data_IF_284396059427
#
_entry.id   IF_284396059427
#
_cell.length_a   1.000
_cell.length_b   1.000
_cell.length_c   1.000
_cell.angle_alpha   90.00
_cell.angle_beta   90.00
_cell.angle_gamma   90.00
#
_symmetry.space_group_name_H-M   'P 1'
#
loop_
_entity.id
_entity.type
_entity.pdbx_description
1 polymer ?
#
# COMPACT_ATOMS: atom_id res chain seq x y z
N UNK A 1 -13.33 -7.53 27.52
CA UNK A 1 -13.73 -8.76 26.82
C UNK A 1 -13.94 -9.17 26.20
N UNK A 2 -13.21 -8.95 24.96
CA UNK A 2 -12.80 -8.90 23.32
C UNK A 2 -11.31 -9.81 23.89
N UNK A 3 -10.63 -9.35 24.66
CA UNK A 3 -9.25 -10.65 25.74
C UNK A 3 -9.63 -11.28 26.01
N UNK A 4 -10.98 -11.15 26.79
CA UNK A 4 -11.39 -12.38 27.81
C UNK A 4 -11.83 -13.75 26.76
N UNK A 5 -12.71 -12.85 25.60
CA UNK A 5 -13.27 -13.84 24.89
C UNK A 5 -11.60 -14.43 24.64
N UNK A 6 -11.14 -14.25 23.55
CA UNK A 6 -9.63 -14.58 23.24
C UNK A 6 -9.20 -15.35 24.05
N UNK A 7 -9.37 -15.10 24.92
CA UNK A 7 -8.09 -15.69 26.20
C UNK A 7 -8.84 -16.91 27.04
N UNK A 8 -9.90 -16.75 27.37
CA UNK A 8 -11.09 -17.74 27.93
C UNK A 8 -10.95 -18.95 26.47
N UNK A 9 -11.00 -18.91 25.55
CA UNK A 9 -11.73 -20.13 24.82
C UNK A 9 -10.17 -21.01 24.05
N UNK A 10 -9.05 -20.51 24.71
CA UNK A 10 -7.75 -20.75 25.53
C UNK A 10 -7.93 -22.10 26.25
N UNK A 11 -8.39 -21.69 27.22
CA UNK A 11 -8.89 -22.63 28.09
C UNK A 11 -10.03 -23.77 28.69
N UNK A 12 -10.87 -23.70 27.30
CA UNK A 12 -12.10 -24.54 27.68
C UNK A 12 -12.33 -25.46 26.22
N UNK A 13 -12.95 -26.63 26.27
CA UNK A 13 -12.90 -27.64 27.26
C UNK A 13 -12.51 -28.46 26.78
N UNK A 14 -11.95 -29.84 27.44
CA UNK A 14 -11.52 -31.56 26.90
C UNK A 14 -12.89 -32.03 27.57
N UNK A 15 -13.94 -32.39 27.10
CA UNK A 15 -14.95 -33.32 27.15
C UNK A 15 -16.35 -32.57 25.94
N UNK A 16 -16.49 -33.39 25.46
CA UNK A 16 -17.91 -33.85 24.82
C UNK A 16 -18.74 -33.64 24.05
N UNK A 17 -19.14 -34.06 23.08
CA UNK A 17 -19.51 -33.47 21.34
C UNK A 17 -20.74 -32.79 21.42
N UNK A 18 -20.49 -31.18 21.75
CA UNK A 18 -21.33 -30.11 21.62
C UNK A 18 -21.05 -29.52 20.17
N UNK A 19 -22.51 -29.57 19.61
CA UNK A 19 -22.15 -29.03 18.28
C UNK A 19 -21.94 -27.72 18.33
N UNK A 20 -20.53 -27.37 17.81
CA UNK A 20 -19.50 -25.98 18.29
C UNK A 20 -20.27 -25.25 17.48
N UNK A 21 -21.58 -24.24 17.59
CA UNK A 21 -21.67 -23.04 17.09
C UNK A 21 -21.16 -22.11 16.40
N UNK A 22 -20.97 -22.25 15.14
CA UNK A 22 -20.34 -21.20 14.56
C UNK A 22 -20.82 -19.45 14.73
N UNK A 23 -20.15 -18.72 15.46
CA UNK A 23 -20.49 -17.15 14.96
C UNK A 23 -20.02 -16.32 14.37
N UNK A 24 -21.06 -15.49 14.08
CA UNK A 24 -20.29 -14.00 13.14
C UNK A 24 -20.77 -12.97 14.05
N UNK A 25 -19.20 -12.19 14.62
CA UNK A 25 -19.18 -11.29 14.89
C UNK A 25 -18.98 -9.45 14.07
N UNK A 26 -20.36 -8.52 14.31
CA UNK A 26 -19.88 -7.70 13.78
C UNK A 26 -19.76 -6.66 14.47
N UNK A 27 -18.56 -5.56 14.01
CA UNK A 27 -18.44 -4.30 14.55
C UNK A 27 -18.71 -2.92 12.98
N UNK A 28 -19.29 -1.95 13.90
CA UNK A 28 -19.66 -0.56 13.02
C UNK A 28 -18.26 0.03 14.00
N UNK A 29 -17.22 0.87 12.99
CA UNK A 29 -16.32 1.44 13.41
C UNK A 29 -15.66 1.54 14.73
N UNK A 30 -15.21 0.22 15.23
CA UNK A 30 -14.31 0.08 16.42
C UNK A 30 -13.56 0.78 17.19
N UNK A 31 -12.83 1.90 15.97
CA UNK A 31 -11.83 2.46 16.48
C UNK A 31 -12.24 4.29 16.88
N UNK A 32 -13.67 4.02 16.83
CA UNK A 32 -14.08 5.53 17.37
C UNK A 32 -13.70 5.49 18.80
N UNK A 33 -13.26 6.77 19.14
CA UNK A 33 -12.67 7.05 20.43
C UNK A 33 -11.44 6.30 20.58
N UNK A 34 -11.22 4.97 20.15
CA UNK A 34 -9.94 4.40 20.42
C UNK A 34 -8.37 5.55 20.09
N UNK A 35 -7.02 5.51 20.67
CA UNK A 35 -6.31 5.61 20.48
C UNK A 35 -5.24 4.68 19.60
N UNK A 36 -4.67 5.08 18.52
CA UNK A 36 -4.08 4.28 17.59
C UNK A 36 -3.46 3.39 18.31
N UNK A 37 -2.55 3.32 18.91
CA UNK A 37 -2.43 2.01 19.87
C UNK A 37 -3.41 1.00 19.66
N UNK A 38 -4.34 1.32 20.49
CA UNK A 38 -4.95 0.30 20.53
C UNK A 38 -6.06 -0.34 19.89
N UNK A 39 -6.00 0.78 19.01
CA UNK A 39 -6.66 0.42 17.34
C UNK A 39 -5.85 -0.81 17.01
N UNK A 40 -4.28 -1.20 16.95
CA UNK A 40 -3.37 -1.88 16.46
C UNK A 40 -3.33 -3.35 17.43
N UNK A 41 -3.86 -3.37 18.95
CA UNK A 41 -3.54 -4.18 19.44
C UNK A 41 -5.67 -5.10 19.60
N UNK A 42 -6.37 -3.79 18.95
CA UNK A 42 -7.87 -4.81 18.87
C UNK A 42 -7.77 -5.21 17.23
N UNK A 43 -7.01 -4.74 16.30
CA UNK A 43 -6.74 -5.76 15.02
C UNK A 43 -6.08 -6.75 15.12
N UNK A 44 -5.06 -7.08 16.38
CA UNK A 44 -4.25 -8.20 16.48
C UNK A 44 -5.51 -9.45 16.99
N UNK A 45 -6.27 -9.02 18.69
CA UNK A 45 -7.14 -9.66 18.80
C UNK A 45 -8.35 -10.21 18.07
N UNK A 46 -8.65 -9.09 16.89
CA UNK A 46 -9.72 -9.95 15.94
C UNK A 46 -9.04 -10.90 14.99
N UNK A 47 -7.89 -10.62 14.21
CA UNK A 47 -7.23 -11.92 13.78
C UNK A 47 -7.41 -12.91 14.08
N UNK A 48 -6.83 -12.98 15.72
CA UNK A 48 -6.58 -14.00 17.00
C UNK A 48 -8.20 -14.76 17.19
N UNK A 49 -8.71 -14.58 17.09
CA UNK A 49 -10.55 -14.60 17.32
C UNK A 49 -10.76 -15.65 15.69
N UNK A 50 -10.37 -15.30 14.54
CA UNK A 50 -10.38 -15.62 13.50
C UNK A 50 -10.28 -17.12 12.90
N UNK A 51 -8.47 -17.00 13.86
CA UNK A 51 -7.98 -18.33 14.01
C UNK A 51 -8.34 -19.77 14.36
N UNK A 52 -9.51 -19.31 14.71
CA UNK A 52 -10.20 -20.41 15.35
C UNK A 52 -11.23 -21.26 14.76
N UNK A 53 -11.59 -20.95 13.30
CA UNK A 53 -12.39 -21.30 12.23
C UNK A 53 -13.99 -21.23 12.91
N UNK A 54 -14.25 -20.98 14.29
CA UNK A 54 -15.45 -21.10 14.44
C UNK A 54 -16.64 -19.41 14.51
N UNK A 55 -15.36 -18.62 14.79
CA UNK A 55 -15.82 -17.04 14.53
C UNK A 55 -15.10 -16.15 13.30
N UNK A 56 -16.55 -15.76 12.56
CA UNK A 56 -16.23 -15.00 11.41
C UNK A 56 -16.57 -13.23 12.07
N UNK A 57 -15.17 -13.02 11.98
CA UNK A 57 -14.78 -11.49 12.20
C UNK A 57 -15.92 -10.22 11.33
N UNK A 58 -16.07 -9.35 11.36
CA UNK A 58 -16.80 -8.47 9.87
C UNK A 58 -16.80 -6.46 10.64
N UNK A 59 -15.81 -6.00 9.89
CA UNK A 59 -15.77 -5.33 10.67
C UNK A 59 -15.86 -3.87 9.48
N UNK A 60 -16.85 -2.81 9.80
CA UNK A 60 -16.51 -1.80 8.89
C UNK A 60 -15.53 -0.44 9.69
N UNK A 61 -14.74 0.35 8.87
CA UNK A 61 -13.80 1.10 9.29
C UNK A 61 -13.37 2.25 8.34
N UNK A 62 -13.29 3.16 8.88
CA UNK A 62 -12.48 4.40 8.05
C UNK A 62 -11.26 4.39 8.52
N UNK A 63 -10.70 3.76 9.68
CA UNK A 63 -9.06 3.50 10.23
C UNK A 63 -8.04 2.88 9.20
N UNK A 64 -6.83 3.91 8.69
CA UNK A 64 -6.31 2.97 8.26
C UNK A 64 -5.21 1.76 8.37
N UNK A 65 -5.38 1.81 9.48
CA UNK A 65 -5.04 0.77 11.23
C UNK A 65 -5.48 -0.47 11.23
N UNK A 66 -6.80 -0.28 10.56
CA UNK A 66 -7.46 -1.88 10.84
C UNK A 66 -7.23 -2.24 9.75
N UNK A 67 -6.57 -1.62 8.31
CA UNK A 67 -6.53 -2.57 7.06
C UNK A 67 -5.37 -3.62 7.58
N UNK A 68 -5.58 -4.19 6.75
CA UNK A 68 -4.22 -5.69 6.10
C UNK A 68 -4.19 -5.95 5.07
N UNK A 69 -3.59 -5.64 4.12
CA UNK A 69 -3.59 -6.16 2.48
C UNK A 69 -2.05 -7.08 2.83
N UNK A 70 -1.21 -6.39 3.68
CA UNK A 70 0.17 -8.02 3.16
C UNK A 70 -0.66 -9.58 3.60
N UNK A 71 -1.19 -9.64 4.62
CA UNK A 71 -0.94 -10.98 4.91
C UNK A 71 -2.33 -12.00 4.45
N UNK A 72 -3.29 -10.88 4.22
CA UNK A 72 -4.58 -11.49 3.49
C UNK A 72 -5.30 -10.96 3.08
N UNK A 73 -4.89 -10.39 1.56
CA UNK A 73 -5.46 -9.02 0.49
C UNK A 73 -7.10 -9.13 0.24
N UNK A 74 -8.19 -10.89 0.12
CA UNK A 74 -9.00 -11.03 0.28
C UNK A 74 -10.00 -10.82 0.95
N UNK A 75 -9.53 -10.35 2.33
CA UNK A 75 -10.25 -10.15 3.61
C UNK A 75 -10.94 -8.64 3.46
N UNK A 76 -10.32 -7.77 2.65
CA UNK A 76 -10.41 -6.34 2.47
C UNK A 76 -11.42 -5.96 1.69
N UNK A 77 -12.65 -5.40 1.59
CA UNK A 77 -13.63 -4.72 0.62
C UNK A 77 -14.02 -3.45 0.61
N UNK A 78 -13.64 -3.02 -0.45
CA UNK A 78 -13.72 -1.64 -0.10
C UNK A 78 -15.30 -0.62 -1.05
N UNK A 79 -15.98 -0.25 -0.07
CA UNK A 79 -17.15 0.30 -0.56
C UNK A 79 -16.85 1.76 -0.96
N UNK A 80 -16.98 2.32 -2.08
CA UNK A 80 -17.18 3.22 -2.86
C UNK A 80 -18.66 4.31 -2.93
N UNK A 81 -18.84 5.43 -2.50
CA UNK A 81 -19.94 5.67 -3.11
C UNK A 81 -19.67 6.23 -4.35
N UNK A 82 -20.73 6.23 -5.67
CA UNK A 82 -20.70 6.90 -7.09
C UNK A 82 -21.52 8.25 -6.75
N UNK A 83 -20.79 9.51 -7.40
CA UNK A 83 -21.87 10.48 -7.25
C UNK A 83 -23.04 10.60 -8.24
N UNK A 84 -23.38 9.49 -8.67
CA UNK A 84 -24.48 9.58 -9.70
C UNK A 84 -25.88 8.36 -8.88
N UNK A 85 -25.87 8.86 -7.72
CA UNK A 85 -27.59 8.08 -7.74
C UNK A 85 -27.40 6.67 -7.54
N UNK A 86 -26.24 5.79 -8.25
CA UNK A 86 -25.97 4.48 -8.44
C UNK A 86 -25.42 3.59 -7.59
N UNK A 87 -26.03 2.39 -7.19
CA UNK A 87 -25.04 1.35 -6.20
C UNK A 87 -23.91 1.52 -6.17
N UNK A 88 -23.25 1.65 -4.99
CA UNK A 88 -21.93 1.53 -4.30
C UNK A 88 -21.17 0.87 -5.60
N UNK A 89 -19.83 1.38 -5.85
CA UNK A 89 -18.15 0.32 -6.33
C UNK A 89 -18.38 -0.43 -5.52
N UNK A 90 -18.00 -2.02 -5.70
CA UNK A 90 -17.71 -2.76 -4.35
C UNK A 90 -16.45 -3.38 -5.03
N UNK A 91 -15.04 -3.41 -4.56
CA UNK A 91 -13.87 -3.73 -5.07
C UNK A 91 -13.41 -4.74 -3.92
N UNK A 92 -13.43 -6.07 -4.16
CA UNK A 92 -12.22 -7.11 -3.43
C UNK A 92 -11.54 -7.74 -3.78
N UNK A 93 -10.23 -8.09 -3.61
CA UNK A 93 -9.62 -9.09 -4.72
C UNK A 93 -10.00 -10.54 -4.53
N UNK A 94 -10.40 -10.92 -6.03
CA UNK A 94 -10.92 -12.28 -6.18
C UNK A 94 -10.07 -13.44 -6.28
N UNK A 95 -8.58 -12.96 -6.56
CA UNK A 95 -7.42 -13.97 -6.25
C UNK A 95 -6.46 -13.20 -5.43
N UNK A 96 -5.57 -13.80 -4.57
CA UNK A 96 -4.26 -13.32 -4.74
C UNK A 96 -3.50 -12.50 -4.95
N UNK A 97 -2.83 -11.21 -5.12
CA UNK A 97 -2.52 -10.48 -6.30
C UNK A 97 -0.87 -10.89 -6.45
N UNK A 98 -0.49 -11.49 -5.39
CA UNK A 98 0.83 -11.89 -4.82
C UNK A 98 0.55 -13.14 -5.44
N UNK A 99 0.03 -13.84 -5.81
CA UNK A 99 0.34 -15.73 -6.27
C UNK A 99 0.91 -16.13 -7.68
N UNK A 100 0.57 -14.68 -8.54
CA UNK A 100 1.03 -15.13 -9.98
C UNK A 100 2.46 -15.01 -10.01
N UNK A 101 3.42 -14.83 -9.48
CA UNK A 101 4.71 -14.79 -9.19
C UNK A 101 5.99 -15.50 -8.59
N UNK A 102 7.15 -16.15 -8.79
CA UNK A 102 7.92 -16.61 -8.23
C UNK A 102 8.61 -15.63 -7.74
N UNK A 103 8.82 -14.17 -8.17
CA UNK A 103 8.85 -13.04 -6.95
C UNK A 103 8.00 -12.22 -6.11
N UNK A 104 7.13 -13.33 -6.29
CA UNK A 104 5.81 -13.15 -5.14
C UNK A 104 6.22 -12.86 -3.59
N UNK A 105 7.35 -13.86 -2.72
CA UNK A 105 7.60 -13.18 -1.75
C UNK A 105 8.42 -12.08 -1.28
N UNK A 106 9.28 -11.27 -2.41
CA UNK A 106 10.02 -10.18 -2.31
C UNK A 106 8.77 -9.25 -2.31
N UNK A 107 8.03 -9.50 -3.45
CA UNK A 107 6.96 -8.31 -2.83
C UNK A 107 6.40 -7.85 -2.18
N UNK A 108 5.73 -8.99 -1.65
CA UNK A 108 4.88 -9.14 -0.08
C UNK A 108 5.76 -8.48 0.66
N UNK A 109 7.16 -9.29 1.13
CA UNK A 109 8.07 -8.37 1.88
C UNK A 109 8.50 -6.83 2.04
N UNK A 110 8.37 -6.12 0.49
CA UNK A 110 8.39 -5.21 -0.07
C UNK A 110 7.13 -3.94 0.98
N UNK A 111 5.93 -4.62 0.03
CA UNK A 111 4.82 -4.64 0.73
C UNK A 111 4.62 -4.09 1.68
N UNK A 112 5.04 -5.42 3.02
CA UNK A 112 4.92 -5.30 4.56
C UNK A 112 5.75 -3.88 4.60
N UNK A 113 6.90 -3.97 4.68
CA UNK A 113 7.49 -3.02 4.84
C UNK A 113 7.23 -1.40 4.17
N UNK A 114 6.68 -1.50 3.72
CA UNK A 114 6.16 -0.01 2.58
C UNK A 114 4.61 0.06 4.20
N UNK A 115 3.89 -0.70 4.18
CA UNK A 115 2.68 -0.54 5.31
C UNK A 115 3.30 -0.41 6.53
N UNK A 116 4.16 -0.77 7.04
CA UNK A 116 4.94 -0.45 7.96
C UNK A 116 5.61 0.71 8.32
N UNK A 117 5.98 1.46 7.39
CA UNK A 117 6.76 2.63 7.54
C UNK A 117 5.57 3.80 7.06
N UNK A 118 4.99 3.75 5.84
CA UNK A 118 3.90 4.58 5.43
C UNK A 118 2.73 4.27 5.04
N UNK A 119 1.90 4.58 6.55
CA UNK A 119 0.55 4.65 6.50
C UNK A 119 -0.13 5.51 5.28
N UNK A 120 0.18 6.86 4.82
CA UNK A 120 -0.09 7.12 3.37
C UNK A 120 -0.25 6.05 2.25
N UNK A 121 -0.27 4.61 2.49
CA UNK A 121 -0.31 3.65 1.08
C UNK A 121 -2.04 3.08 1.55
N UNK A 122 -1.91 2.90 3.01
CA UNK A 122 -3.23 2.42 3.55
C UNK A 122 -4.54 3.74 2.94
N UNK A 123 -3.90 4.97 3.27
CA UNK A 123 -5.12 6.03 2.80
C UNK A 123 -4.90 6.09 1.50
N UNK A 124 -4.03 5.48 0.66
CA UNK A 124 -4.49 5.75 -0.93
C UNK A 124 -5.85 4.43 -0.90
N UNK A 125 -6.20 3.65 -0.42
CA UNK A 125 -7.29 2.65 -0.63
C UNK A 125 -8.26 3.23 -0.41
N UNK A 126 -8.40 4.46 0.21
CA UNK A 126 -9.80 5.03 0.33
C UNK A 126 -10.05 6.83 -0.83
N UNK A 127 -8.82 6.80 -1.65
CA UNK A 127 -8.47 8.20 -2.47
C UNK A 127 -9.60 8.07 -3.59
N UNK A 128 -10.03 9.31 -3.91
CA UNK A 128 -10.86 8.86 -5.73
C UNK A 128 -10.12 8.85 -6.63
N UNK A 129 -8.45 9.28 -6.30
CA UNK A 129 -7.70 9.25 -7.12
C UNK A 129 -5.57 8.79 -6.07
N UNK A 130 -4.94 8.15 -6.88
CA UNK A 130 -4.10 8.36 -6.18
C UNK A 130 -2.61 8.44 -7.57
N UNK A 131 -1.80 8.88 -7.00
CA UNK A 131 -0.33 8.62 -7.31
C UNK A 131 0.38 8.48 -6.92
N UNK A 132 1.16 7.10 -7.29
CA UNK A 132 2.97 6.51 -6.68
C UNK A 132 3.84 7.36 -7.30
N UNK A 133 4.81 7.71 -5.70
CA UNK A 133 5.54 8.28 -6.27
C UNK A 133 6.60 7.34 -5.76
N UNK A 134 8.64 7.89 -6.17
CA UNK A 134 9.58 7.01 -5.48
C UNK A 134 9.52 7.18 -4.00
N UNK A 135 10.11 8.51 -3.54
CA UNK A 135 10.46 9.38 -2.80
C UNK A 135 9.13 10.35 -1.67
N UNK A 136 9.95 11.12 -0.95
CA UNK A 136 9.12 12.12 0.00
C UNK A 136 9.61 13.38 -0.41
N UNK A 137 10.65 13.19 -1.51
CA UNK A 137 11.03 14.73 -2.17
C UNK A 137 9.70 14.88 -3.67
N UNK A 138 9.45 14.09 -4.11
CA UNK A 138 8.25 14.34 -5.21
C UNK A 138 7.11 15.17 -3.98
N UNK A 139 6.84 13.95 -3.22
CA UNK A 139 5.53 14.09 -2.45
C UNK A 139 5.80 15.59 -1.26
N UNK A 140 6.83 16.18 -0.63
CA UNK A 140 7.38 17.93 -0.35
C UNK A 140 6.94 18.46 -2.08
N UNK A 141 7.29 18.23 -3.09
CA UNK A 141 6.92 19.50 -4.33
C UNK A 141 5.61 19.36 -4.40
N UNK A 142 4.79 18.19 -4.66
CA UNK A 142 3.63 18.29 -5.18
C UNK A 142 3.05 18.59 -3.46
N UNK A 143 3.10 18.30 -2.61
CA UNK A 143 2.14 19.37 -1.66
C UNK A 143 2.33 20.39 -1.27
N UNK A 144 3.41 21.01 -1.80
CA UNK A 144 4.01 22.50 -1.76
C UNK A 144 3.61 23.24 -2.98
N UNK A 145 3.09 22.52 -3.81
CA UNK A 145 2.84 23.02 -5.36
C UNK A 145 1.63 23.72 -5.87
N UNK A 146 1.12 24.48 -4.65
CA UNK A 146 -0.16 25.21 -4.78
C UNK A 146 0.26 26.06 -6.28
N UNK A 147 1.24 26.37 -6.42
CA UNK A 147 1.57 27.65 -7.39
C UNK A 147 2.11 27.13 -8.86
N UNK A 148 2.24 25.96 -8.73
CA UNK A 148 2.38 24.72 -9.80
C UNK A 148 1.18 24.66 -10.15
N UNK A 149 0.57 24.08 -9.58
CA UNK A 149 -1.27 24.15 -9.70
C UNK A 149 -2.34 24.79 -10.81
N UNK A 150 -1.60 26.00 -9.91
CA UNK A 150 -2.32 27.28 -10.49
C UNK A 150 -1.71 27.64 -12.20
N UNK A 151 -0.23 27.44 -12.40
CA UNK A 151 0.53 27.56 -14.00
C UNK A 151 0.06 26.70 -14.33
N UNK A 152 -0.72 25.42 -14.18
CA UNK A 152 -1.50 24.58 -15.43
C UNK A 152 -2.48 24.11 -15.15
N UNK A 153 -3.44 25.23 -14.39
CA UNK A 153 -4.91 25.30 -14.14
C UNK A 153 -5.35 24.48 -14.16
N UNK A 154 -5.14 23.64 -13.16
CA UNK A 154 -5.56 22.11 -12.66
C UNK A 154 -6.62 22.94 -11.34
N UNK A 155 -7.83 22.12 -11.83
CA UNK A 155 -9.24 22.29 -10.52
C UNK A 155 -8.89 21.55 -9.51
N UNK A 156 -9.36 22.83 -8.56
CA UNK A 156 -8.87 22.37 -7.12
C UNK A 156 -9.29 20.81 -6.19
N UNK A 157 -10.80 20.39 -6.95
CA UNK A 157 -11.58 19.30 -6.88
C UNK A 157 -10.54 18.24 -7.35
N UNK A 158 -10.00 18.56 -8.42
CA UNK A 158 -8.69 17.28 -8.95
C UNK A 158 -7.62 17.23 -7.82
N UNK A 159 -6.73 18.25 -7.14
CA UNK A 159 -6.45 17.80 -6.29
C UNK A 159 -6.71 17.63 -4.45
N UNK A 160 -7.85 18.44 -4.19
CA UNK A 160 -8.48 17.18 -2.80
C UNK A 160 -9.29 16.27 -2.85
N UNK A 161 -9.12 15.57 -3.82
CA UNK A 161 -9.50 13.96 -4.59
C UNK A 161 -8.50 13.40 -4.68
N UNK A 162 -6.99 13.86 -4.75
CA UNK A 162 -5.78 12.62 -5.30
C UNK A 162 -4.86 12.90 -3.85
N UNK A 163 -4.47 11.75 -3.42
CA UNK A 163 -3.72 11.46 -2.27
C UNK A 163 -2.34 11.05 -3.20
N UNK A 164 -1.72 11.41 -2.70
CA UNK A 164 -0.05 11.43 -3.16
C UNK A 164 0.84 10.32 -2.78
N UNK A 165 1.20 9.40 -2.71
CA UNK A 165 2.10 8.15 -1.98
C UNK A 165 3.19 8.05 -2.25
N UNK A 166 3.90 7.92 -1.41
CA UNK A 166 6.05 7.80 -1.21
C UNK A 166 5.68 6.55 -1.75
N UNK A 167 6.48 5.47 -2.32
CA UNK A 167 6.43 4.22 -2.08
C UNK A 167 7.40 4.05 -1.37
N UNK A 168 8.56 4.33 -1.19
CA UNK A 168 9.77 4.42 -0.28
C UNK A 168 11.17 3.98 -1.17
N UNK A 169 10.81 3.79 -2.12
CA UNK A 169 11.82 3.86 -3.43
C UNK A 169 11.06 2.90 -4.50
N UNK A 170 11.98 2.96 -5.57
CA UNK A 170 11.34 2.07 -6.98
C UNK A 170 10.77 0.62 -7.12
N UNK A 171 11.27 -0.55 -5.77
CA UNK A 171 10.84 -1.41 -5.76
C UNK A 171 10.08 -1.87 -5.38
N UNK A 172 9.27 -1.07 -4.44
CA UNK A 172 8.11 -0.78 -3.83
C UNK A 172 6.75 -0.70 -4.62
N UNK A 173 7.01 0.25 -6.01
CA UNK A 173 5.88 0.73 -6.53
C UNK A 173 5.22 -0.39 -6.99
N UNK A 174 5.80 -1.30 -7.45
CA UNK A 174 4.87 -2.55 -8.55
C UNK A 174 4.06 -3.52 -7.24
N UNK A 175 4.52 -3.59 -5.91
CA UNK A 175 3.78 -4.12 -5.05
C UNK A 175 2.72 -3.48 -4.66
N UNK A 176 2.80 -2.22 -4.60
CA UNK A 176 1.84 -1.25 -3.87
C UNK A 176 0.63 -1.25 -5.41
N UNK A 177 0.90 -0.75 -6.34
CA UNK A 177 0.65 -0.91 -7.80
C UNK A 177 -0.53 -2.73 -7.98
N UNK A 178 0.29 -3.31 -7.74
CA UNK A 178 -0.91 -4.61 -7.85
C UNK A 178 -1.43 -4.61 -7.16
N UNK A 179 -2.02 -4.30 -6.00
CA UNK A 179 -2.50 -3.86 -4.76
C UNK A 179 -3.83 -3.09 -5.51
N UNK A 180 -4.01 -2.09 -5.59
CA UNK A 180 -4.04 -0.55 -6.40
C UNK A 180 -5.34 -1.23 -7.44
N UNK A 181 -4.23 -1.55 -8.56
CA UNK A 181 -5.26 -3.06 -9.69
C UNK A 181 -6.15 -3.65 -8.83
N UNK A 182 -5.64 -5.13 -7.79
CA UNK A 182 -6.61 -5.93 -7.30
C UNK A 182 -7.82 -5.10 -6.64
N UNK A 183 -7.78 -4.16 -6.18
CA UNK A 183 -8.92 -2.78 -5.14
C UNK A 183 -9.83 -1.88 -6.51
N UNK A 184 -9.18 -2.48 -7.68
CA UNK A 184 -9.77 -1.21 -8.48
C UNK A 184 -9.70 0.02 -8.60
N UNK A 185 -8.75 0.50 -7.54
CA UNK A 185 -8.37 2.04 -7.38
C UNK A 185 -7.52 2.88 -8.17
N UNK A 186 -8.40 3.54 -9.15
CA UNK A 186 -7.83 4.21 -10.20
C UNK A 186 -6.37 5.15 -9.60
N UNK A 187 -5.37 4.90 -10.22
CA UNK A 187 -4.16 5.51 -10.19
C UNK A 187 -2.46 5.88 -11.19
N UNK A 188 -2.15 6.71 -11.32
CA UNK A 188 -1.10 7.11 -12.15
C UNK A 188 0.32 7.22 -11.15
N UNK A 189 1.74 6.26 -11.87
CA UNK A 189 2.99 6.23 -11.07
C UNK A 189 3.97 7.04 -11.80
N UNK A 190 4.81 7.96 -11.15
CA UNK A 190 5.85 8.80 -11.19
C UNK A 190 7.25 8.18 -11.04
N UNK A 191 8.11 7.98 -11.70
CA UNK A 191 9.42 7.21 -11.35
C UNK A 191 10.37 7.96 -12.16
N UNK A 192 11.76 7.80 -12.13
CA UNK A 192 12.98 8.31 -12.26
C UNK A 192 13.23 6.95 -13.68
N UNK A 193 13.85 7.39 -14.97
CA UNK A 193 14.63 6.37 -15.49
C UNK A 193 15.78 5.98 -15.12
N UNK A 194 16.14 6.73 -14.09
CA UNK A 194 17.78 5.95 -13.71
C UNK A 194 18.76 5.04 -14.62
N UNK A 195 18.83 6.19 -15.92
CA UNK A 195 19.51 5.45 -16.99
C UNK A 195 20.96 6.23 -17.04
N UNK A 196 21.18 7.29 -16.37
CA UNK A 196 22.26 8.05 -16.07
C UNK A 196 23.19 8.03 -17.25
N UNK A 197 23.11 8.12 -18.56
CA UNK A 197 23.42 8.15 -19.62
C UNK A 197 24.01 6.91 -20.06
N UNK A 198 24.18 5.55 -20.02
CA UNK A 198 24.56 4.21 -20.07
C UNK A 198 23.82 3.86 -21.39
N UNK A 199 24.62 3.59 -21.91
CA UNK A 199 24.28 2.83 -23.19
C UNK A 199 23.22 1.26 -23.54
N UNK A 200 22.92 0.77 -24.21
CA UNK A 200 21.92 -0.21 -24.52
C UNK A 200 22.94 -1.59 -23.33
N UNK A 201 24.13 -2.00 -24.22
CA UNK A 201 24.86 -3.34 -23.75
C UNK A 201 25.38 -2.82 -22.50
N UNK A 202 25.60 -1.62 -21.77
CA UNK A 202 25.90 -1.28 -20.34
C UNK A 202 24.83 -1.52 -19.65
N UNK A 203 23.32 -1.09 -19.93
CA UNK A 203 22.37 -1.16 -19.28
C UNK A 203 21.71 -3.03 -18.77
N UNK A 204 22.15 -3.87 -20.20
CA UNK A 204 21.79 -5.13 -20.08
C UNK A 204 22.72 -5.99 -19.21
N UNK A 205 23.94 -5.24 -18.62
CA UNK A 205 25.27 -6.03 -17.78
C UNK A 205 24.73 -5.30 -16.04
N UNK A 206 23.72 -4.38 -16.20
CA UNK A 206 23.59 -3.93 -14.82
C UNK A 206 23.16 -4.99 -13.71
N UNK A 207 24.04 -4.74 -12.24
CA UNK A 207 22.94 -6.10 -11.27
C UNK A 207 21.55 -5.75 -11.11
N UNK A 208 20.85 -6.86 -10.58
CA UNK A 208 19.70 -7.40 -10.92
C UNK A 208 18.51 -6.53 -10.09
N UNK A 209 19.56 -6.33 -8.77
CA UNK A 209 19.04 -5.04 -7.82
C UNK A 209 19.18 -3.49 -8.31
N UNK A 210 19.97 -3.04 -9.67
CA UNK A 210 20.12 -1.55 -10.43
C UNK A 210 18.65 -1.08 -9.96
N UNK A 211 17.94 0.06 -10.02
CA UNK A 211 17.09 0.82 -9.57
C UNK A 211 16.15 0.93 -11.52
N UNK A 212 16.95 0.97 -12.14
CA UNK A 212 16.75 1.08 -13.87
C UNK A 212 15.93 -1.04 -14.50
N UNK A 213 16.86 -1.32 -13.62
CA UNK A 213 15.77 -3.26 -13.49
C UNK A 213 14.46 -2.94 -13.28
N UNK A 214 13.94 -1.98 -12.24
CA UNK A 214 12.93 -1.98 -11.46
C UNK A 214 11.38 -1.54 -12.71
N UNK A 215 11.99 -0.71 -13.62
CA UNK A 215 11.07 -0.06 -14.38
C UNK A 215 10.46 -1.28 -15.41
N UNK A 216 10.69 -2.50 -15.62
CA UNK A 216 10.43 -3.62 -16.15
C UNK A 216 9.28 -3.83 -15.89
N UNK A 217 9.13 -4.30 -14.35
CA UNK A 217 8.47 -4.61 -13.34
C UNK A 217 7.22 -3.47 -13.18
N UNK A 218 7.50 -2.19 -12.99
CA UNK A 218 6.40 -1.05 -12.89
C UNK A 218 5.43 -1.33 -14.01
N UNK A 219 6.35 -1.51 -14.92
CA UNK A 219 5.16 -1.59 -16.39
C UNK A 219 4.30 -2.81 -16.63
N UNK A 220 4.80 -4.17 -15.96
CA UNK A 220 4.28 -5.21 -15.56
C UNK A 220 3.10 -5.44 -14.42
N UNK A 221 3.21 -4.42 -13.42
CA UNK A 221 2.39 -4.09 -12.72
C UNK A 221 1.34 -3.16 -12.34
N UNK A 222 1.50 -2.16 -13.22
CA UNK A 222 0.72 -1.02 -13.97
C UNK A 222 -0.80 -1.46 -14.63
N UNK A 223 -0.73 -2.31 -15.33
CA UNK A 223 -2.01 -3.57 -15.48
C UNK A 223 -2.55 -2.14 -16.59
N UNK A 224 -2.04 -1.13 -17.27
CA UNK A 224 -2.16 -0.52 -18.78
C UNK A 224 -2.53 0.79 -17.93
N UNK A 225 -2.41 1.44 -16.44
CA UNK A 225 -2.58 2.06 -15.97
C UNK A 225 -1.25 3.28 -16.45
N UNK A 226 -1.63 4.79 -16.72
CA UNK A 226 -0.60 5.62 -17.29
C UNK A 226 0.68 6.33 -15.77
N UNK A 227 1.37 5.59 -16.45
CA UNK A 227 3.18 5.78 -16.16
C UNK A 227 4.22 6.96 -16.49
N UNK A 228 4.42 7.89 -15.52
CA UNK A 228 5.00 9.27 -16.32
C UNK A 228 6.70 8.83 -15.63
N UNK A 229 7.54 8.61 -16.80
CA UNK A 229 9.03 8.54 -16.33
C UNK A 229 9.91 9.79 -16.79
N UNK A 230 10.78 10.09 -15.46
CA UNK A 230 11.17 11.19 -15.68
C UNK A 230 12.72 10.75 -16.45
N UNK A 231 13.30 11.52 -17.48
CA UNK A 231 14.55 11.37 -18.13
C UNK A 231 16.01 10.88 -17.12
N UNK A 232 16.27 11.59 -16.26
CA UNK A 232 16.95 11.53 -15.19
C UNK A 232 17.00 11.10 -13.98
N UNK A 233 16.59 12.21 -13.13
CA UNK A 233 15.88 12.13 -11.87
C UNK A 233 15.33 13.49 -11.25
N UNK A 234 14.31 13.01 -10.85
CA UNK A 234 13.30 14.28 -10.18
C UNK A 234 14.09 15.67 -9.37
N UNK A 235 15.37 15.41 -8.78
CA UNK A 235 15.92 16.37 -8.27
C UNK A 235 16.31 17.36 -9.94
N UNK A 236 16.79 16.70 -10.77
CA UNK A 236 17.70 17.16 -11.89
C UNK A 236 16.55 18.07 -12.71
N UNK A 237 15.70 17.90 -12.59
CA UNK A 237 14.38 18.77 -13.11
C UNK A 237 14.26 19.74 -12.13
N UNK A 238 14.16 20.10 -11.41
CA UNK A 238 13.74 21.16 -10.12
C UNK A 238 14.89 22.02 -9.63
N UNK A 239 15.99 21.25 -10.35
CA UNK A 239 17.76 22.30 -10.00
C UNK A 239 18.13 22.59 -8.03
N UNK A 240 17.28 20.82 -7.69
CA UNK A 240 17.66 21.27 -5.90
C UNK A 240 19.54 20.84 -6.51
N UNK A 241 19.88 21.48 -5.80
CA UNK A 241 21.85 21.27 -5.62
C UNK A 241 21.62 19.73 -5.07
N UNK A 242 21.60 18.67 -5.40
CA UNK A 242 22.31 17.48 -4.88
C UNK A 242 23.42 17.30 -3.75
N UNK A 243 23.16 17.54 -2.95
CA UNK A 243 23.89 17.44 -1.59
C UNK A 243 24.42 15.99 -1.63
N UNK A 244 25.51 15.36 -2.52
CA UNK A 244 25.91 14.35 -2.30
C UNK A 244 26.19 13.24 -1.13
N UNK A 245 24.90 12.39 -1.77
CA UNK A 245 24.97 11.23 -0.29
C UNK A 245 26.36 10.87 -0.54
N UNK A 246 26.94 10.83 0.74
CA UNK A 246 28.19 10.23 1.52
C UNK A 246 28.42 8.65 1.18
N UNK A 247 29.07 8.36 0.52
CA UNK A 247 29.68 6.74 -0.03
C UNK A 247 29.24 6.29 1.30
N UNK A 248 28.43 5.22 1.50
CA UNK A 248 28.33 4.19 2.04
C UNK A 248 29.65 3.28 2.97
N UNK A 249 30.71 4.10 3.31
CA UNK A 249 31.44 3.09 3.59
C UNK A 249 31.65 1.89 4.70
N UNK A 250 30.89 0.94 4.29
CA UNK A 250 30.89 -0.10 4.93
C UNK A 250 32.50 -1.04 5.11
N UNK A 251 32.79 0.00 6.17
CA UNK A 251 34.10 -0.82 6.93
C UNK A 251 33.82 -1.93 7.42
N UNK A 252 34.34 -3.37 7.01
CA UNK A 252 34.18 -4.47 7.10
C UNK A 252 35.40 -4.20 8.66
N UNK A 253 34.61 -4.14 9.88
CA UNK A 253 35.82 -4.76 10.68
C UNK A 253 35.78 -6.12 10.91
N UNK A 254 36.69 -6.64 10.25
CA UNK A 254 37.65 -7.96 10.90
C UNK A 254 37.14 -7.91 12.36
#
# INVERSE_FOLDING_TARGET
MIEVLSKQQSVAVRGENVHQRSAVLLFEEPELYLHPHLIRRLKKSLQEITKNGKWQVIVSTHSPFLVEVADNPRSLILFRRNDQNTPPIIAQPKADPFEINDSSRDDRVALRAALDFHPTVTESFFAKRVVLVEGDTEVAIFRHSNDIYKVFNIPEENIQGTSIVSCGGKWTIPAIARILVALNVPFRIIHDKDARNLTEPELNSLPPIHPYNANSRIKDSSNGNPIFVVEDTFEDVINLEVVPKPPCTCSLRK
#
